data_IF_198563572172
#
_entry.id   IF_198563572172
#
_cell.length_a   1.000
_cell.length_b   1.000
_cell.length_c   1.000
_cell.angle_alpha   90.00
_cell.angle_beta   90.00
_cell.angle_gamma   90.00
#
_symmetry.space_group_name_H-M   'P 1'
#
loop_
_entity.id
_entity.type
_entity.pdbx_description
1 polymer ?
#
# COMPACT_ATOMS: atom_id res chain seq x y z
N UNK A 1 3.87 -3.61 -2.89
CA UNK A 1 3.57 -2.86 -1.74
C UNK A 1 3.01 -1.49 -1.37
N UNK A 2 2.14 -1.66 -0.28
CA UNK A 2 1.92 0.06 -0.10
C UNK A 2 2.25 0.52 1.28
N UNK A 3 2.33 2.16 1.38
CA UNK A 3 2.14 2.79 2.25
C UNK A 3 1.02 3.58 2.52
N UNK A 4 0.60 3.33 3.67
CA UNK A 4 -1.05 3.85 4.55
C UNK A 4 -0.84 4.61 5.51
N UNK A 5 -1.51 5.42 5.87
CA UNK A 5 -1.64 6.11 7.40
C UNK A 5 -2.77 6.31 7.71
N UNK A 6 -3.11 5.86 8.91
CA UNK A 6 -4.17 5.93 9.41
C UNK A 6 -4.86 7.37 9.78
N UNK A 7 -5.93 8.31 9.20
CA UNK A 7 -6.21 9.26 9.39
C UNK A 7 -7.73 9.80 9.48
N UNK A 8 -8.02 10.81 10.02
CA UNK A 8 -8.98 11.68 10.51
C UNK A 8 -9.61 12.46 9.70
N UNK A 9 -10.81 12.27 8.87
CA UNK A 9 -11.24 12.97 7.74
C UNK A 9 -12.71 13.14 8.09
N UNK A 10 -13.87 14.45 7.98
CA UNK A 10 -14.81 14.72 8.31
C UNK A 10 -15.59 13.27 9.09
N UNK A 11 -14.63 13.27 9.96
CA UNK A 11 -14.97 12.57 11.48
C UNK A 11 -15.37 11.21 11.10
N UNK A 12 -15.34 10.47 10.07
CA UNK A 12 -14.79 9.31 9.76
C UNK A 12 -12.97 9.18 9.92
N UNK A 13 -12.85 7.24 9.77
CA UNK A 13 -10.98 7.29 9.98
C UNK A 13 -10.99 6.28 8.77
N UNK A 14 -9.76 6.90 7.89
CA UNK A 14 -9.57 6.18 6.88
C UNK A 14 -8.13 5.89 7.09
N UNK A 15 -7.38 4.76 6.06
CA UNK A 15 -6.11 4.48 5.39
C UNK A 15 -6.01 5.69 4.50
N UNK A 16 -5.00 6.67 4.50
CA UNK A 16 -4.84 7.09 3.26
C UNK A 16 -3.67 6.90 3.22
N UNK A 17 -3.55 6.56 1.15
CA UNK A 17 -2.49 6.43 0.44
C UNK A 17 -1.60 7.50 0.36
N UNK A 18 -0.32 6.99 1.05
CA UNK A 18 0.85 7.63 0.45
C UNK A 18 1.58 7.02 -1.10
N UNK A 19 1.63 6.25 -1.12
CA UNK A 19 2.27 5.18 -2.30
C UNK A 19 1.79 4.16 -2.53
N UNK A 20 1.81 3.30 -3.41
CA UNK A 20 1.40 2.14 -3.96
C UNK A 20 2.34 2.03 -5.14
N UNK A 21 3.30 0.92 -4.68
CA UNK A 21 4.46 0.19 -5.17
C UNK A 21 4.08 -1.36 -6.20
N UNK A 22 3.96 -1.36 -7.39
CA UNK A 22 4.16 -2.79 -7.91
C UNK A 22 4.37 -2.41 -9.24
N UNK A 23 4.56 -3.65 -10.09
CA UNK A 23 5.40 -4.34 -11.38
C UNK A 23 4.74 -4.22 -12.54
N UNK A 24 3.64 -4.05 -12.30
CA UNK A 24 2.59 -4.27 -13.58
C UNK A 24 1.74 -2.92 -13.96
N UNK A 25 2.61 -2.66 -15.34
CA UNK A 25 1.86 -1.36 -15.79
C UNK A 25 0.47 -1.11 -15.99
N UNK A 26 -0.32 -2.02 -16.66
CA UNK A 26 -1.66 -2.07 -16.50
C UNK A 26 -2.38 -1.83 -15.27
N UNK A 27 -2.05 -2.47 -14.71
CA UNK A 27 -2.30 -2.39 -13.12
C UNK A 27 -2.46 -1.34 -12.11
N UNK A 28 -1.20 -0.46 -13.04
CA UNK A 28 -0.85 1.50 -12.59
C UNK A 28 -1.63 1.79 -12.99
N UNK A 29 -1.89 2.14 -14.63
CA UNK A 29 -2.74 3.04 -15.52
C UNK A 29 -4.18 3.01 -15.03
N UNK A 30 -4.68 1.75 -15.55
CA UNK A 30 -6.38 1.43 -14.74
C UNK A 30 -6.67 1.93 -13.96
N UNK A 31 -5.90 1.89 -12.48
CA UNK A 31 -6.04 2.28 -11.18
C UNK A 31 -5.93 3.71 -11.25
N UNK A 32 -5.03 4.25 -11.48
CA UNK A 32 -4.50 5.55 -11.70
C UNK A 32 -5.58 6.80 -11.95
N UNK A 33 -6.64 6.02 -12.81
CA UNK A 33 -7.25 6.34 -13.64
C UNK A 33 -8.44 6.37 -12.92
N UNK A 34 -9.05 5.06 -12.26
CA UNK A 34 -10.48 4.71 -12.05
C UNK A 34 -10.66 5.01 -10.55
N UNK A 35 -9.31 4.63 -9.80
CA UNK A 35 -9.37 4.81 -8.31
C UNK A 35 -8.49 5.24 -7.57
N UNK A 36 -7.71 5.84 -8.53
CA UNK A 36 -7.22 7.38 -7.88
C UNK A 36 -5.46 7.27 -7.01
N UNK A 37 -5.57 5.34 -6.99
CA UNK A 37 -4.45 5.46 -5.89
C UNK A 37 -2.81 5.97 -6.52
N UNK A 38 -2.45 5.89 -5.63
CA UNK A 38 -1.02 7.16 -6.03
C UNK A 38 -0.22 5.95 -6.59
N UNK A 39 -0.01 5.08 -7.04
CA UNK A 39 0.51 3.66 -7.96
C UNK A 39 1.82 4.40 -8.64
N UNK A 40 3.23 3.95 -8.70
CA UNK A 40 4.12 3.91 -8.90
C UNK A 40 4.91 2.40 -9.45
N UNK A 41 5.56 2.50 -11.22
CA UNK A 41 6.61 1.20 -11.17
C UNK A 41 7.26 0.91 -10.62
N UNK A 42 7.91 0.02 -9.79
CA UNK A 42 9.26 -0.18 -9.75
C UNK A 42 8.81 -2.05 -10.18
N UNK A 43 9.79 -2.72 -9.79
CA UNK A 43 10.15 -4.06 -9.82
C UNK A 43 10.05 -4.35 -8.29
N UNK A 44 9.61 -5.70 -8.20
CA UNK A 44 9.47 -5.86 -6.74
C UNK A 44 9.16 -7.50 -6.83
N UNK A 45 9.80 -7.86 -5.74
CA UNK A 45 10.41 -9.54 -5.76
C UNK A 45 10.08 -9.89 -4.10
N UNK A 46 9.15 -10.91 -4.17
CA UNK A 46 8.43 -11.92 -3.34
C UNK A 46 8.76 -13.28 -3.41
N UNK A 47 9.56 -13.62 -2.39
CA UNK A 47 10.30 -15.41 -1.82
C UNK A 47 9.27 -15.76 -0.86
N UNK A 48 8.25 -16.11 -1.00
CA UNK A 48 7.17 -16.87 -0.12
C UNK A 48 8.08 -17.95 0.61
N UNK A 49 9.37 -18.85 -0.07
CA UNK A 49 10.04 -19.84 0.76
C UNK A 49 11.48 -19.56 0.23
N UNK A 50 12.02 -19.12 0.71
CA UNK A 50 13.64 -18.51 0.45
C UNK A 50 14.30 -19.61 1.37
N UNK A 51 13.95 -20.51 1.31
CA UNK A 51 14.59 -22.07 1.89
C UNK A 51 14.42 -22.17 3.18
N UNK A 52 13.55 -21.67 3.99
CA UNK A 52 12.93 -21.47 5.52
C UNK A 52 11.56 -21.06 5.09
N UNK A 53 11.28 -20.74 6.43
CA UNK A 53 9.70 -20.53 6.76
C UNK A 53 9.45 -19.35 6.91
N UNK A 54 10.63 -18.14 6.70
CA UNK A 54 10.69 -16.71 6.81
C UNK A 54 10.81 -16.23 5.21
N UNK A 55 9.36 -15.60 4.99
CA UNK A 55 9.09 -15.35 3.62
C UNK A 55 9.71 -13.86 3.30
N UNK A 56 10.10 -13.46 2.36
CA UNK A 56 11.24 -11.99 1.94
C UNK A 56 10.81 -11.76 0.94
N UNK A 57 11.25 -10.04 0.81
CA UNK A 57 10.80 -9.39 -0.36
C UNK A 57 11.64 -7.76 -0.65
N UNK A 58 11.10 -7.20 -1.57
CA UNK A 58 12.68 -6.33 -1.73
C UNK A 58 11.65 -5.78 -3.26
N UNK A 59 12.11 -4.21 -2.97
CA UNK A 59 11.52 -3.23 -4.26
C UNK A 59 12.69 -2.51 -4.74
N UNK A 60 12.79 -2.34 -6.06
CA UNK A 60 14.24 -1.81 -6.26
C UNK A 60 13.67 -0.55 -7.27
N UNK A 61 15.01 0.42 -7.57
CA UNK A 61 15.08 1.44 -8.17
C UNK A 61 16.25 1.88 -8.15
N UNK A 62 17.29 1.84 -9.16
CA UNK A 62 16.99 1.31 -10.52
C UNK A 62 16.95 -0.52 -10.71
N UNK A 63 16.68 -1.38 -11.25
CA UNK A 63 16.95 -2.69 -11.21
C UNK A 63 18.15 -3.11 -10.78
N UNK A 64 18.59 -4.28 -9.67
CA UNK A 64 19.43 -4.36 -8.73
C UNK A 64 19.68 -3.19 -7.35
N UNK A 65 19.15 -2.30 -7.68
CA UNK A 65 19.31 -1.48 -6.08
C UNK A 65 18.14 -1.45 -5.47
N UNK A 66 18.25 -2.15 -4.43
CA UNK A 66 17.28 -2.47 -3.46
C UNK A 66 16.68 -1.02 -2.54
N UNK A 67 15.60 -0.78 -2.81
CA UNK A 67 14.84 0.40 -2.06
C UNK A 67 14.09 0.09 -1.02
N UNK A 68 13.68 -1.03 -0.86
CA UNK A 68 12.95 -1.42 0.46
C UNK A 68 12.89 -2.91 0.10
N UNK A 69 13.62 -3.18 1.71
CA UNK A 69 12.99 -4.42 1.89
C UNK A 69 12.64 -5.43 3.17
N UNK A 70 12.09 -5.88 2.97
CA UNK A 70 10.83 -6.82 3.72
C UNK A 70 10.88 -8.37 4.23
N UNK A 71 10.88 -8.58 5.45
CA UNK A 71 11.16 -10.23 6.08
C UNK A 71 9.41 -10.38 6.66
N UNK A 72 9.23 -11.22 6.65
CA UNK A 72 8.28 -12.40 7.62
C UNK A 72 8.22 -13.20 8.23
N UNK A 73 8.27 -13.43 9.30
CA UNK A 73 8.60 -15.11 10.14
C UNK A 73 7.35 -15.34 10.93
N UNK A 74 6.90 -15.92 10.07
CA UNK A 74 5.50 -16.26 10.62
C UNK A 74 5.16 -16.78 11.88
N UNK A 75 4.68 -17.10 13.24
CA UNK A 75 4.46 -17.69 14.10
C UNK A 75 3.23 -18.53 14.54
N UNK A 76 2.66 -17.85 14.02
CA UNK A 76 1.21 -18.09 14.80
C UNK A 76 0.19 -17.92 13.39
N UNK A 77 -0.84 -19.09 13.70
CA UNK A 77 -2.17 -18.73 12.56
C UNK A 77 -3.11 -17.92 13.32
N UNK A 78 -4.10 -16.94 13.12
CA UNK A 78 -4.71 -16.63 13.31
C UNK A 78 -6.13 -17.07 12.55
N UNK A 79 -7.34 -17.53 13.91
CA UNK A 79 -8.82 -17.79 13.44
C UNK A 79 -8.79 -16.73 12.06
N UNK A 80 -9.87 -17.42 11.49
CA UNK A 80 -10.58 -16.24 10.40
C UNK A 80 -11.89 -16.00 11.28
N UNK A 81 -12.09 -15.29 12.01
CA UNK A 81 -13.47 -14.82 12.60
C UNK A 81 -14.26 -14.05 11.51
N UNK A 82 -15.31 -14.50 10.85
CA UNK A 82 -16.26 -13.99 9.80
C UNK A 82 -16.51 -12.97 10.01
N UNK A 83 -16.13 -12.14 9.74
CA UNK A 83 -15.89 -10.52 9.72
C UNK A 83 -15.00 -9.59 10.08
N UNK A 84 -13.71 -10.02 10.48
CA UNK A 84 -13.09 -9.14 11.16
C UNK A 84 -11.78 -8.75 9.77
N UNK A 85 -11.54 -7.64 9.58
CA UNK A 85 -10.39 -6.88 8.89
C UNK A 85 -11.20 -6.74 7.45
N UNK A 86 -12.15 -6.36 7.43
CA UNK A 86 -12.59 -4.80 6.23
C UNK A 86 -11.41 -3.91 6.41
N UNK A 87 -10.34 -3.95 5.82
CA UNK A 87 -9.86 -2.43 6.26
C UNK A 87 -10.39 -1.10 6.08
N UNK A 88 -10.06 -0.07 6.85
CA UNK A 88 -10.38 0.97 7.04
C UNK A 88 -10.81 1.42 5.43
N UNK A 89 -12.05 2.11 4.95
CA UNK A 89 -12.17 3.00 3.41
C UNK A 89 -11.26 3.68 3.27
N UNK A 90 -10.35 3.32 1.88
CA UNK A 90 -8.75 3.62 1.83
C UNK A 90 -9.16 5.12 0.95
N UNK A 91 -8.73 6.34 1.74
CA UNK A 91 -8.51 7.50 1.28
C UNK A 91 -7.47 7.55 0.20
N UNK A 92 -7.70 8.28 -0.77
CA UNK A 92 -6.48 8.56 -1.84
C UNK A 92 -7.11 10.11 -1.92
N UNK A 93 -5.62 10.65 -2.58
CA UNK A 93 -5.70 12.49 -3.09
C UNK A 93 -5.23 12.35 -4.72
N UNK A 94 -6.81 12.78 -5.43
CA UNK A 94 -6.24 13.26 -6.79
C UNK A 94 -5.97 14.22 -7.01
N UNK A 95 -4.81 14.69 -7.68
CA UNK A 95 -4.42 15.87 -8.24
C UNK A 95 -4.50 15.80 -9.94
N UNK A 96 -4.97 16.27 -11.22
CA UNK A 96 -4.90 16.47 -12.23
C UNK A 96 -4.24 18.17 -12.42
N UNK A 97 -2.98 17.75 -13.14
CA UNK A 97 -2.25 19.44 -13.33
C UNK A 97 -3.16 19.96 -14.51
N UNK A 98 -3.15 21.48 -14.61
CA UNK A 98 -4.12 22.39 -15.33
C UNK A 98 -2.45 22.66 -16.69
N UNK A 99 -2.82 23.43 -17.26
CA UNK A 99 -2.09 23.84 -18.55
C UNK A 99 -1.14 25.34 -17.53
N UNK A 100 -2.05 25.38 -16.76
CA UNK A 100 -1.30 26.82 -15.34
C UNK A 100 -0.53 25.65 -14.33
N UNK A 101 0.75 26.32 -14.28
CA UNK A 101 1.69 25.51 -13.07
C UNK A 101 1.31 25.63 -11.77
N UNK A 102 0.48 26.85 -11.82
CA UNK A 102 0.38 27.43 -10.15
C UNK A 102 -0.96 26.37 -9.29
N UNK A 103 -1.90 26.18 -10.48
CA UNK A 103 -3.54 25.26 -10.20
C UNK A 103 -3.71 24.17 -10.91
N UNK A 104 -4.31 22.90 -10.07
CA UNK A 104 -4.61 22.04 -10.41
C UNK A 104 -5.47 22.23 -11.47
N UNK A 105 -5.68 21.62 -12.48
CA UNK A 105 -7.08 20.96 -13.05
C UNK A 105 -8.87 20.82 -12.14
N UNK A 106 -7.98 19.77 -11.25
CA UNK A 106 -8.73 19.21 -10.19
C UNK A 106 -7.97 18.53 -8.96
N UNK A 107 -8.48 18.85 -8.16
CA UNK A 107 -7.97 18.42 -6.43
C UNK A 107 -9.09 17.80 -5.79
N UNK A 108 -9.23 16.68 -5.50
CA UNK A 108 -9.95 16.26 -4.81
C UNK A 108 -9.74 14.74 -3.99
N UNK A 109 -10.33 15.02 -3.07
CA UNK A 109 -9.82 13.06 -1.86
C UNK A 109 -11.15 12.08 -3.04
N UNK A 110 -10.59 10.73 -2.50
CA UNK A 110 -11.09 9.76 -3.07
C UNK A 110 -11.55 8.72 -2.33
N UNK A 111 -12.37 8.18 -1.95
CA UNK A 111 -12.65 7.24 -1.08
C UNK A 111 -12.80 5.68 -2.09
N UNK A 112 -12.40 5.15 -1.53
CA UNK A 112 -12.29 3.84 -2.09
C UNK A 112 -12.42 2.61 -1.32
N UNK A 113 -13.84 1.68 -1.20
CA UNK A 113 -13.71 0.33 -0.88
C UNK A 113 -13.52 -1.09 -1.02
N UNK A 114 -12.22 -1.31 -0.50
CA UNK A 114 -12.16 -2.03 -0.94
C UNK A 114 -12.05 -3.69 0.04
N UNK A 115 -12.78 -4.79 -0.08
CA UNK A 115 -12.97 -5.60 1.01
C UNK A 115 -12.21 -7.03 0.78
N UNK A 116 -11.77 -7.51 1.47
CA UNK A 116 -10.27 -8.60 1.73
C UNK A 116 -11.28 -10.23 2.54
N UNK A 117 -11.45 -11.10 1.91
CA UNK A 117 -11.40 -12.21 2.16
C UNK A 117 -10.59 -12.93 2.18
N UNK A 118 -10.15 -12.89 3.92
CA UNK A 118 -8.91 -14.27 4.32
C UNK A 118 -9.16 -15.60 3.94
N UNK A 119 -8.23 -16.10 3.67
CA UNK A 119 -8.66 -18.12 3.23
C UNK A 119 -7.74 -18.06 4.65
N UNK A 120 -6.50 -17.37 4.62
CA UNK A 120 -5.70 -17.95 6.06
C UNK A 120 -4.87 -16.40 5.99
N UNK A 121 -4.18 -16.57 7.94
CA UNK A 121 -3.84 -15.36 7.85
C UNK A 121 -2.46 -16.14 9.34
N UNK A 122 -1.83 -15.36 9.04
CA UNK A 122 -0.76 -15.66 10.39
C UNK A 122 -0.47 -14.37 11.07
N UNK A 123 0.26 -13.99 12.05
CA UNK A 123 0.92 -13.30 12.76
C UNK A 123 2.43 -13.64 12.95
N UNK A 124 3.12 -12.96 13.21
CA UNK A 124 4.48 -13.10 13.20
C UNK A 124 5.46 -12.23 13.59
N UNK A 125 6.83 -11.68 13.53
CA UNK A 125 7.47 -10.76 13.57
C UNK A 125 8.05 -10.37 11.71
N UNK A 126 8.12 -9.31 11.75
CA UNK A 126 7.92 -8.71 10.75
C UNK A 126 8.87 -7.48 10.89
N UNK A 127 9.76 -7.52 9.51
CA UNK A 127 10.63 -6.20 9.72
C UNK A 127 10.85 -5.70 7.86
N UNK A 128 11.16 -4.26 8.30
CA UNK A 128 10.57 -3.19 6.99
C UNK A 128 12.05 -2.25 7.06
N UNK A 129 12.46 -2.48 5.66
CA UNK A 129 14.18 -0.95 5.77
C UNK A 129 13.57 -0.51 4.43
N UNK A 130 14.03 0.91 4.52
CA UNK A 130 13.31 1.43 3.71
C UNK A 130 15.30 2.00 3.33
N UNK A 131 16.22 1.37 2.11
CA UNK A 131 17.38 2.03 2.26
C UNK A 131 17.20 3.53 1.64
N UNK A 132 18.23 4.39 2.60
CA UNK A 132 18.51 5.66 1.97
C UNK A 132 19.28 6.19 0.45
N UNK A 133 19.50 7.06 0.42
CA UNK A 133 20.21 7.70 -1.26
C UNK A 133 19.62 7.49 -1.95
N UNK A 134 18.21 7.84 -2.44
CA UNK A 134 17.50 7.68 -3.66
C UNK A 134 16.31 9.41 -3.43
N UNK A 135 17.14 10.03 -4.65
CA UNK A 135 16.75 11.33 -4.60
C UNK A 135 15.40 11.51 -5.44
N UNK A 136 14.61 10.33 -6.27
CA UNK A 136 13.53 10.29 -6.39
C UNK A 136 13.00 9.47 -6.02
N UNK A 137 12.74 9.18 -4.76
CA UNK A 137 11.79 8.36 -3.62
C UNK A 137 11.68 9.83 -2.00
N UNK A 138 11.57 10.99 -2.05
CA UNK A 138 11.63 11.22 -0.95
C UNK A 138 10.58 10.67 0.37
N UNK A 139 9.72 9.86 0.09
CA UNK A 139 8.45 9.34 0.60
C UNK A 139 9.04 7.62 1.37
N UNK A 140 10.63 7.29 1.12
CA UNK A 140 11.33 6.36 1.23
C UNK A 140 12.57 6.94 2.31
N UNK A 141 12.40 8.13 2.28
CA UNK A 141 13.31 8.53 3.98
C UNK A 141 12.68 8.58 5.00
N UNK A 142 11.78 7.92 4.98
CA UNK A 142 10.68 7.30 6.81
C UNK A 142 11.98 6.07 7.63
N UNK A 143 11.61 6.94 8.45
CA UNK A 143 12.21 5.76 9.69
C UNK A 143 11.88 4.91 10.32
N UNK A 144 11.60 3.65 10.62
CA UNK A 144 11.24 2.79 11.35
C UNK A 144 10.99 3.07 12.44
N UNK A 145 10.99 3.52 13.34
CA UNK A 145 10.71 3.47 14.86
C UNK A 145 10.73 2.82 15.86
N UNK A 146 9.66 1.89 15.59
CA UNK A 146 8.78 0.95 16.24
C UNK A 146 8.12 -0.05 15.56
N UNK A 147 8.07 -1.34 15.57
CA UNK A 147 7.28 -1.92 14.84
C UNK A 147 5.99 -2.38 15.89
N UNK A 148 5.07 -1.74 15.74
CA UNK A 148 3.33 -2.03 16.62
C UNK A 148 2.58 -3.07 16.29
N UNK A 149 2.95 -4.15 15.51
CA UNK A 149 2.87 -5.39 15.08
C UNK A 149 2.80 -5.99 13.64
N UNK A 150 2.28 -7.49 13.27
CA UNK A 150 2.76 -7.66 11.96
C UNK A 150 1.96 -8.91 11.44
N UNK A 151 1.73 -8.96 10.25
CA UNK A 151 0.60 -9.86 9.89
C UNK A 151 0.89 -9.84 8.59
N UNK A 152 0.33 -11.29 7.92
CA UNK A 152 0.41 -11.92 6.48
C UNK A 152 -1.44 -12.32 5.74
N UNK A 153 -1.42 -12.64 5.24
CA UNK A 153 -2.78 -13.49 5.11
C UNK A 153 -2.82 -13.52 3.42
N UNK A 154 -3.78 -14.56 2.76
CA UNK A 154 -3.92 -14.84 1.72
C UNK A 154 -5.36 -14.70 1.90
N UNK A 155 -5.67 -13.65 0.44
CA UNK A 155 -6.70 -13.30 0.75
C UNK A 155 -7.35 -13.15 -0.75
N UNK A 156 -8.55 -13.27 -0.79
CA UNK A 156 -9.47 -12.17 -2.35
C UNK A 156 -9.64 -11.00 -1.86
N UNK A 157 -9.54 -10.29 -2.91
CA UNK A 157 -9.77 -9.31 -2.84
C UNK A 157 -10.66 -8.32 -3.33
N UNK A 158 -12.27 -7.85 -3.01
CA UNK A 158 -12.45 -7.46 -4.00
C UNK A 158 -12.92 -5.64 -3.93
N UNK A 159 -13.25 -5.49 -5.29
CA UNK A 159 -12.89 -3.42 -5.13
C UNK A 159 -14.14 -2.94 -5.64
N UNK A 160 -14.85 -1.78 -4.53
CA UNK A 160 -16.12 -1.71 -4.60
C UNK A 160 -15.90 -0.33 -5.86
N UNK A 161 -16.96 -0.25 -6.74
CA UNK A 161 -17.36 0.52 -7.95
C UNK A 161 -17.90 1.71 -6.99
N UNK A 162 -18.38 1.77 -6.30
CA UNK A 162 -19.23 3.20 -5.61
C UNK A 162 -17.22 3.71 -5.57
N UNK A 163 -17.55 5.10 -5.75
CA UNK A 163 -16.58 5.96 -5.18
C UNK A 163 -17.28 7.47 -4.78
N UNK A 164 -16.92 7.61 -3.62
CA UNK A 164 -17.17 9.13 -2.65
C UNK A 164 -16.03 10.15 -2.88
N UNK A 165 -16.63 11.26 -2.93
CA UNK A 165 -15.49 12.34 -3.15
C UNK A 165 -15.39 13.36 -2.26
N UNK A 166 -14.38 14.06 -2.44
CA UNK A 166 -14.73 15.48 -1.30
C UNK A 166 -13.49 16.38 -2.29
N UNK A 167 -14.63 17.00 -2.82
CA UNK A 167 -13.44 18.56 -3.24
C UNK A 167 -12.32 19.22 -2.58
N UNK A 168 -11.14 20.04 -2.87
CA UNK A 168 -10.33 20.61 -1.93
C UNK A 168 -9.99 21.71 -2.67
#
# INVERSE_FOLDING_TARGET
MANLLRVKYNNETYDYSIVLVLDNDSAIFARREIFRYPKIFRKVNFHPSAGSRVMMGNVERPAGRSLIEFEFAPKVILGNSVGDATPPKVLNLRVIPSTDPAEPALREFVVVDMQFEFSEKWSGEGSLKFNKGFASTPWANLEVDSYVGSWMGKSKAALGNKVERFPL
#
